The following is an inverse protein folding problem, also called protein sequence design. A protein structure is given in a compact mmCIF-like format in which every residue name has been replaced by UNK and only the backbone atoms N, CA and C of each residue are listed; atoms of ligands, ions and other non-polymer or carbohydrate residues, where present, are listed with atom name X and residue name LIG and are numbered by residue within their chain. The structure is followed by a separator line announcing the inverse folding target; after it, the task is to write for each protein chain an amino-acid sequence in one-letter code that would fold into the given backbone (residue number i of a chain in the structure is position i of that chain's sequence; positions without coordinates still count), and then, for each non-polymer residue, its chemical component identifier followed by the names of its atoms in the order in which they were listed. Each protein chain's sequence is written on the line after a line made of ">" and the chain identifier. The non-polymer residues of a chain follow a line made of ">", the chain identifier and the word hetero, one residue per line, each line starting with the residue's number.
data_IF_385514470891
#
_entry.id   IF_385514470891
#
_cell.length_a   1.000
_cell.length_b   1.000
_cell.length_c   1.000
_cell.angle_alpha   90.00
_cell.angle_beta   90.00
_cell.angle_gamma   90.00
#
_symmetry.space_group_name_H-M   'P 1'
#
loop_
_entity.id
_entity.type
_entity.pdbx_description
1 polymer ?
#
# COMPACT_ATOMS: atom_id res chain seq x y z
N UNK A 1 3.05 -25.79 40.53
CA UNK A 1 2.58 -25.74 38.99
C UNK A 1 2.36 -24.40 38.46
N UNK A 2 3.54 -24.12 36.97
CA UNK A 2 3.75 -23.07 36.14
C UNK A 2 2.97 -23.44 35.10
N UNK A 3 1.80 -22.14 35.11
CA UNK A 3 0.82 -22.13 33.79
C UNK A 3 1.41 -21.81 32.90
N UNK A 4 1.68 -22.66 31.52
CA UNK A 4 2.19 -22.65 30.34
C UNK A 4 1.22 -21.35 29.70
N UNK A 5 2.11 -20.41 29.14
CA UNK A 5 2.15 -19.32 29.06
C UNK A 5 1.72 -19.49 27.05
N UNK A 6 0.06 -19.06 26.79
CA UNK A 6 0.00 -19.45 25.91
C UNK A 6 0.44 -18.39 24.16
N UNK A 7 1.29 -19.88 24.20
CA UNK A 7 1.72 -19.64 22.80
C UNK A 7 0.87 -19.77 21.33
N UNK A 8 0.74 -18.24 20.71
CA UNK A 8 -0.46 -18.00 19.69
C UNK A 8 0.50 -18.63 18.58
N UNK A 9 -0.69 -19.92 18.07
CA UNK A 9 -0.41 -20.62 17.07
C UNK A 9 0.32 -20.17 16.05
N UNK A 10 1.42 -20.28 15.48
CA UNK A 10 2.27 -19.69 14.72
C UNK A 10 1.57 -19.54 12.83
N UNK A 11 1.07 -18.32 12.69
CA UNK A 11 0.51 -17.91 11.46
C UNK A 11 0.83 -19.18 10.23
N UNK A 12 -0.60 -19.44 9.37
CA UNK A 12 -0.36 -20.26 8.06
C UNK A 12 0.88 -19.69 7.45
N UNK A 13 1.59 -20.17 6.65
CA UNK A 13 2.67 -20.02 5.90
C UNK A 13 2.12 -19.28 4.54
N UNK A 14 2.24 -18.40 4.15
CA UNK A 14 1.44 -17.85 2.57
C UNK A 14 1.58 -18.49 1.51
N UNK A 15 0.61 -18.80 1.05
CA UNK A 15 0.58 -19.96 -0.70
C UNK A 15 1.56 -18.78 -1.34
N UNK A 16 2.39 -20.02 -1.73
CA UNK A 16 3.76 -19.49 -3.08
C UNK A 16 2.83 -19.28 -4.01
N UNK A 17 3.20 -18.62 -5.13
CA UNK A 17 2.83 -18.58 -6.82
C UNK A 17 3.83 -19.77 -7.24
N UNK A 18 2.73 -20.34 -8.63
CA UNK A 18 3.59 -21.49 -9.13
C UNK A 18 4.82 -21.24 -9.98
N UNK A 19 5.94 -21.98 -9.79
CA UNK A 19 7.02 -21.35 -10.66
C UNK A 19 8.13 -20.55 -10.39
N UNK A 20 9.27 -20.02 -11.09
CA UNK A 20 9.80 -19.23 -10.42
C UNK A 20 9.30 -17.55 -9.93
N UNK A 21 8.27 -17.00 -11.14
CA UNK A 21 8.25 -15.47 -11.20
C UNK A 21 6.59 -15.33 -10.94
N UNK A 22 5.63 -14.83 -10.00
CA UNK A 22 4.88 -13.99 -10.22
C UNK A 22 3.94 -13.88 -11.69
N UNK A 23 3.18 -14.63 -11.72
CA UNK A 23 2.82 -13.96 -13.03
C UNK A 23 1.43 -13.04 -13.07
N UNK A 24 0.59 -13.01 -11.90
CA UNK A 24 -0.29 -12.19 -11.55
C UNK A 24 -0.30 -10.88 -10.53
N UNK A 25 -1.03 -9.75 -10.65
CA UNK A 25 -0.78 -9.35 -9.67
C UNK A 25 -0.88 -9.57 -8.10
N UNK A 26 -2.04 -9.80 -7.92
CA UNK A 26 -2.12 -10.86 -6.63
C UNK A 26 -1.40 -12.11 -5.59
N UNK A 27 -0.56 -12.14 -7.28
CA UNK A 27 0.85 -13.05 -6.35
C UNK A 27 1.89 -12.21 -6.51
N UNK A 28 1.99 -11.32 -6.83
CA UNK A 28 2.71 -10.30 -6.53
C UNK A 28 3.04 -9.52 -5.72
N UNK A 29 2.15 -8.93 -5.47
CA UNK A 29 1.61 -7.73 -4.28
C UNK A 29 0.32 -8.09 -3.57
N UNK A 30 0.49 -8.81 -1.96
CA UNK A 30 -0.53 -9.57 -1.05
C UNK A 30 -1.39 -8.89 -0.36
N UNK A 31 -0.98 -7.48 0.05
CA UNK A 31 -1.34 -5.71 0.17
C UNK A 31 -2.47 -5.08 -0.71
N UNK A 32 -3.01 -5.73 -1.22
CA UNK A 32 -3.85 -6.04 -2.60
C UNK A 32 -5.74 -5.61 -1.78
N UNK A 33 -5.50 -6.74 -0.72
CA UNK A 33 -6.49 -6.68 0.14
C UNK A 33 -5.63 -6.03 1.62
N UNK A 34 -6.58 -5.06 1.55
CA UNK A 34 -5.78 -4.32 2.84
C UNK A 34 -6.71 -4.67 4.45
N UNK A 35 -8.20 -4.73 4.53
CA UNK A 35 -8.89 -5.71 4.92
C UNK A 35 -7.90 -7.25 5.72
N UNK A 36 -7.50 -7.52 5.05
CA UNK A 36 -6.66 -9.59 5.40
C UNK A 36 -5.28 -8.79 5.96
N UNK A 37 -4.94 -7.90 5.03
CA UNK A 37 -3.41 -7.89 5.26
C UNK A 37 -2.94 -6.36 6.28
N UNK A 38 -3.31 -5.90 6.89
CA UNK A 38 -3.76 -4.56 7.65
C UNK A 38 -2.21 -4.37 8.38
N UNK A 39 -1.44 -5.42 8.77
CA UNK A 39 0.01 -5.36 9.54
C UNK A 39 0.72 -5.15 8.31
N UNK A 40 0.44 -5.99 6.95
CA UNK A 40 1.42 -5.32 6.17
C UNK A 40 1.60 -4.22 5.58
N UNK A 41 0.37 -3.71 4.99
CA UNK A 41 0.27 -2.20 4.53
C UNK A 41 1.17 -1.35 5.75
N UNK A 42 0.59 -1.16 7.02
CA UNK A 42 1.46 -0.78 8.37
C UNK A 42 2.62 -0.75 7.66
N UNK A 43 3.17 -1.87 7.68
CA UNK A 43 4.59 -2.24 7.64
C UNK A 43 5.07 -1.33 6.31
N UNK A 44 4.62 -1.47 4.80
CA UNK A 44 4.54 -0.73 3.64
C UNK A 44 5.00 0.42 3.98
N UNK A 45 3.79 1.58 4.94
CA UNK A 45 3.65 2.68 5.26
C UNK A 45 4.93 3.19 5.91
N UNK A 46 5.24 2.37 7.35
CA UNK A 46 6.15 2.81 8.06
C UNK A 46 7.76 2.75 7.54
N UNK A 47 8.05 2.14 6.48
CA UNK A 47 9.35 2.20 5.37
C UNK A 47 9.32 3.01 4.41
N UNK A 48 7.89 3.68 3.94
CA UNK A 48 7.96 5.11 3.61
C UNK A 48 7.41 4.81 1.79
N UNK A 49 6.87 3.38 1.59
CA UNK A 49 6.58 3.07 0.32
C UNK A 49 4.80 2.93 0.02
N UNK A 50 4.95 3.18 -0.95
CA UNK A 50 3.14 3.00 -1.36
C UNK A 50 2.65 1.58 -1.18
N UNK A 51 1.70 1.32 -0.87
CA UNK A 51 1.03 0.07 -0.58
C UNK A 51 0.32 -0.22 -2.42
N UNK A 52 0.63 -1.51 -2.47
CA UNK A 52 -0.13 -1.76 -4.14
C UNK A 52 -1.58 -1.23 -4.30
N UNK A 53 -1.84 -0.97 -5.66
CA UNK A 53 -3.07 -0.49 -5.76
C UNK A 53 -3.52 0.67 -4.82
N UNK A 54 -2.80 1.40 -3.74
CA UNK A 54 -2.99 2.95 -3.70
C UNK A 54 -2.22 3.69 -4.29
N UNK A 55 -2.71 5.23 -3.94
CA UNK A 55 -1.87 6.25 -4.46
C UNK A 55 -1.50 7.17 -3.25
N UNK A 56 -0.18 7.66 -2.92
CA UNK A 56 0.07 8.64 -1.69
C UNK A 56 0.58 9.68 -2.86
N UNK A 57 0.07 10.61 -2.72
CA UNK A 57 -0.24 11.88 -3.21
C UNK A 57 1.54 12.54 -2.29
N UNK A 58 2.55 12.68 -3.48
CA UNK A 58 3.54 13.76 -2.65
C UNK A 58 3.76 15.29 -3.80
N UNK A 59 3.81 16.19 -3.10
CA UNK A 59 4.07 17.56 -2.41
C UNK A 59 2.93 18.29 -2.69
N UNK A 60 1.42 18.18 -2.00
CA UNK A 60 0.42 18.40 -1.87
C UNK A 60 0.59 19.85 -1.67
N UNK A 61 1.18 20.35 -0.88
CA UNK A 61 1.11 21.79 -0.14
C UNK A 61 1.94 22.81 -1.67
N UNK A 62 3.08 21.84 -2.10
CA UNK A 62 4.09 23.19 -2.71
C UNK A 62 3.06 23.18 -4.41
N UNK A 63 2.22 22.03 -4.56
CA UNK A 63 1.22 22.17 -5.51
C UNK A 63 0.28 23.09 -5.20
N UNK A 64 -0.63 23.18 -4.11
CA UNK A 64 -1.95 24.06 -4.06
C UNK A 64 -0.75 25.69 -3.82
N UNK A 65 0.45 25.47 -3.24
CA UNK A 65 1.12 26.89 -3.15
C UNK A 65 1.49 27.45 -4.70
N UNK A 66 2.12 26.45 -5.26
CA UNK A 66 2.31 27.11 -6.60
C UNK A 66 0.95 27.15 -7.28
N UNK A 67 -0.38 26.65 -7.73
CA UNK A 67 -1.22 26.60 -8.20
C UNK A 67 -2.46 27.79 -7.85
N UNK A 68 -2.06 28.25 -6.54
CA UNK A 68 -3.21 28.73 -5.99
C UNK A 68 -4.43 28.78 -6.48
N UNK A 69 -5.24 27.75 -6.48
CA UNK A 69 -6.45 27.50 -7.07
C UNK A 69 -7.65 28.89 -6.30
N UNK A 70 -8.29 29.53 -7.06
CA UNK A 70 -9.56 30.43 -6.61
C UNK A 70 -11.01 29.79 -6.55
N UNK A 71 -11.75 30.32 -6.20
CA UNK A 71 -13.49 29.87 -6.16
C UNK A 71 -13.85 30.17 -7.08
N UNK A 72 -14.50 29.34 -7.94
CA UNK A 72 -15.01 29.48 -9.37
C UNK A 72 -14.26 28.44 -10.53
N UNK A 73 -12.68 28.48 -10.29
CA UNK A 73 -11.93 27.60 -11.23
C UNK A 73 -11.99 26.16 -11.14
N UNK A 74 -11.89 25.60 -12.55
CA UNK A 74 -12.08 23.83 -12.53
C UNK A 74 -10.51 23.39 -12.21
N UNK A 75 -10.37 22.63 -11.27
CA UNK A 75 -9.18 21.54 -11.23
C UNK A 75 -9.19 20.24 -11.47
N UNK A 76 -8.47 19.43 -12.02
CA UNK A 76 -8.21 18.09 -12.21
C UNK A 76 -7.40 17.31 -11.03
N UNK A 77 -7.84 16.49 -10.14
CA UNK A 77 -6.99 15.65 -9.25
C UNK A 77 -7.01 14.61 -10.17
N UNK A 78 -5.34 14.77 -10.44
CA UNK A 78 -4.41 13.53 -11.33
C UNK A 78 -3.37 13.34 -10.32
N UNK A 79 -3.11 11.83 -11.00
CA UNK A 79 -1.14 11.63 -10.65
C UNK A 79 -0.78 11.73 -12.37
N UNK A 80 0.17 13.23 -12.28
CA UNK A 80 1.30 12.63 -13.47
C UNK A 80 2.64 12.14 -13.11
N UNK A 81 2.77 11.35 -14.03
CA UNK A 81 3.88 10.44 -14.46
C UNK A 81 4.03 10.05 -15.65
N UNK A 82 5.14 9.94 -16.21
CA UNK A 82 5.85 9.19 -17.27
C UNK A 82 5.56 7.24 -17.54
N UNK A 83 4.75 7.38 -18.67
CA UNK A 83 4.35 6.06 -18.50
C UNK A 83 5.89 5.41 -20.10
N UNK A 84 6.51 4.21 -19.58
CA UNK A 84 7.32 3.05 -20.12
C UNK A 84 5.95 2.23 -20.50
#
# INVERSE_FOLDING_TARGET
>A
MSEDASNPARPPRRPRYRGKNPRRFEEKYKEGDPQRYAEMVAKVLASGKTPAGSHRPIMVPEVLAALTPRVGEVAVDCTLGHGG
#
